data_IF_205764526369
#
_entry.id   IF_205764526369
#
_cell.length_a   1.000
_cell.length_b   1.000
_cell.length_c   1.000
_cell.angle_alpha   90.00
_cell.angle_beta   90.00
_cell.angle_gamma   90.00
#
_symmetry.space_group_name_H-M   'P 1'
#
loop_
_entity.id
_entity.type
_entity.pdbx_description
1 polymer ?
#
# COMPACT_ATOMS: atom_id res chain seq x y z
N UNK A 1 32.41 45.95 -1.83
CA UNK A 1 32.32 45.04 -2.11
C UNK A 1 30.48 45.00 -3.75
N UNK A 2 31.44 44.78 -5.17
CA UNK A 2 30.65 45.06 -6.11
C UNK A 2 29.52 43.90 -6.20
N UNK A 3 28.21 44.17 -6.85
CA UNK A 3 26.91 43.19 -6.85
C UNK A 3 27.99 42.19 -7.68
N UNK A 4 28.66 41.97 -8.05
CA UNK A 4 29.08 40.48 -9.11
C UNK A 4 29.72 40.05 -8.14
N UNK A 5 30.32 40.38 -7.34
CA UNK A 5 31.45 39.85 -6.37
C UNK A 5 30.69 38.66 -5.45
N UNK A 6 29.27 39.58 -4.83
CA UNK A 6 28.13 38.75 -4.17
C UNK A 6 27.75 37.43 -4.96
N UNK A 7 27.26 37.97 -6.37
CA UNK A 7 26.59 36.83 -7.02
C UNK A 7 27.69 35.27 -7.43
N UNK A 8 29.35 35.68 -7.41
CA UNK A 8 30.08 34.54 -7.60
C UNK A 8 30.22 33.92 -6.38
N UNK A 9 29.93 34.88 -4.79
CA UNK A 9 30.28 34.19 -3.94
C UNK A 9 28.94 33.20 -3.68
N UNK A 10 27.95 33.65 -3.85
CA UNK A 10 26.27 32.55 -4.32
C UNK A 10 26.50 31.37 -4.88
N UNK A 11 27.09 31.51 -5.92
CA UNK A 11 27.23 30.50 -7.32
C UNK A 11 28.09 29.71 -6.52
N UNK A 12 29.71 29.99 -5.94
CA UNK A 12 29.89 29.21 -5.39
C UNK A 12 30.03 28.39 -4.34
N UNK A 13 28.93 29.05 -3.10
CA UNK A 13 28.23 28.11 -2.33
C UNK A 13 27.26 27.23 -2.82
N UNK A 14 26.74 27.68 -3.79
CA UNK A 14 25.55 26.65 -4.75
C UNK A 14 25.90 25.10 -5.12
N UNK A 15 27.39 25.86 -5.69
CA UNK A 15 27.49 24.29 -6.13
C UNK A 15 28.64 23.57 -5.33
N UNK A 16 29.11 24.12 -4.34
CA UNK A 16 29.71 23.27 -2.94
C UNK A 16 29.14 22.75 -2.30
N UNK A 17 27.36 23.32 -2.10
CA UNK A 17 26.57 22.34 -1.35
C UNK A 17 25.80 21.05 -2.69
N UNK A 18 25.19 21.53 -3.55
CA UNK A 18 25.04 20.63 -4.82
C UNK A 18 25.91 19.33 -4.88
N UNK A 19 27.56 19.75 -5.44
CA UNK A 19 28.51 18.69 -4.84
C UNK A 19 28.54 17.94 -3.91
N UNK A 20 28.41 18.15 -2.78
CA UNK A 20 28.23 17.69 -1.16
C UNK A 20 27.11 16.67 -0.99
N UNK A 21 25.70 17.14 -1.92
CA UNK A 21 24.66 16.42 -1.69
C UNK A 21 24.91 15.26 -2.63
N UNK A 22 25.10 15.16 -3.83
CA UNK A 22 25.67 14.53 -4.97
C UNK A 22 26.61 13.57 -4.28
N UNK A 23 27.57 14.30 -3.40
CA UNK A 23 28.63 12.70 -2.90
C UNK A 23 28.34 12.24 -1.53
N UNK A 24 27.02 12.69 -0.81
CA UNK A 24 26.49 12.06 -0.03
C UNK A 24 25.06 11.26 -0.57
N UNK A 25 24.27 11.35 -1.57
CA UNK A 25 23.64 10.78 -2.13
C UNK A 25 24.31 9.10 -2.61
N UNK A 26 25.02 9.26 -2.75
CA UNK A 26 25.96 8.13 -3.43
C UNK A 26 26.24 6.63 -2.04
N UNK A 27 25.32 7.11 -1.41
CA UNK A 27 26.01 6.58 -0.06
C UNK A 27 24.75 5.52 0.39
N UNK A 28 24.17 5.78 -0.16
CA UNK A 28 22.34 4.83 0.10
C UNK A 28 22.52 3.90 -1.61
N UNK A 29 22.90 2.79 -1.20
CA UNK A 29 22.39 1.60 -2.01
C UNK A 29 21.15 0.84 -2.31
N UNK A 30 20.86 2.00 -3.37
CA UNK A 30 19.48 1.51 -3.52
C UNK A 30 19.25 0.21 -4.46
N UNK A 31 20.27 0.00 -5.01
CA UNK A 31 20.43 -0.98 -6.27
C UNK A 31 21.64 -2.43 -5.40
N UNK A 32 21.96 -2.40 -3.95
CA UNK A 32 22.72 -3.40 -3.54
C UNK A 32 21.78 -4.67 -3.74
N UNK A 33 22.53 -5.56 -4.33
CA UNK A 33 21.73 -6.84 -4.10
C UNK A 33 22.21 -7.07 -2.74
N UNK A 34 21.04 -7.26 -1.82
CA UNK A 34 21.13 -8.19 -0.77
C UNK A 34 20.70 -9.62 -1.40
N UNK A 35 21.70 -10.58 -1.19
CA UNK A 35 21.69 -11.72 -1.82
C UNK A 35 20.28 -12.42 -1.49
N UNK A 36 19.47 -12.16 0.09
CA UNK A 36 18.02 -12.51 -0.08
C UNK A 36 16.79 -11.40 -0.31
N UNK A 37 16.22 -11.21 -0.82
CA UNK A 37 14.99 -10.52 -1.15
C UNK A 37 14.38 -11.06 0.33
N UNK A 38 14.15 -9.83 0.78
CA UNK A 38 12.88 -10.46 2.09
C UNK A 38 11.87 -10.76 2.00
N UNK A 39 11.92 -11.55 3.13
CA UNK A 39 10.52 -12.76 2.99
C UNK A 39 9.42 -12.13 2.65
N UNK A 40 9.31 -11.02 3.33
CA UNK A 40 7.91 -10.62 2.79
C UNK A 40 7.72 -10.00 1.27
N UNK A 41 8.32 -10.13 0.51
CA UNK A 41 8.79 -9.20 -0.69
C UNK A 41 8.83 -10.79 -1.41
N UNK A 42 9.67 -12.12 -1.04
CA UNK A 42 9.51 -13.42 -1.53
C UNK A 42 8.64 -14.09 -1.90
N UNK A 43 7.57 -14.00 -0.70
CA UNK A 43 6.18 -14.35 -1.07
C UNK A 43 5.51 -13.94 -2.31
N UNK A 44 4.88 -15.16 -2.97
CA UNK A 44 3.95 -14.67 -4.36
C UNK A 44 2.72 -13.98 -3.65
N UNK A 45 2.30 -12.98 -4.58
CA UNK A 45 0.63 -12.55 -3.63
C UNK A 45 -0.24 -13.78 -3.98
N UNK A 46 -1.80 -13.66 -2.69
CA UNK A 46 -2.20 -14.70 -2.97
C UNK A 46 -2.56 -14.41 -4.53
N UNK A 47 -3.61 -15.86 -4.47
CA UNK A 47 -4.13 -16.09 -5.74
C UNK A 47 -5.25 -15.37 -6.25
N UNK A 48 -5.60 -14.72 -5.07
CA UNK A 48 -7.48 -13.70 -5.19
C UNK A 48 -6.06 -12.37 -5.72
N UNK A 49 -5.55 -12.23 -5.07
CA UNK A 49 -4.41 -10.66 -5.83
C UNK A 49 -3.87 -10.56 -7.41
N UNK A 50 -3.42 -12.29 -7.47
CA UNK A 50 -3.15 -12.35 -9.21
C UNK A 50 -4.16 -12.25 -9.73
N UNK A 51 -5.30 -12.81 -9.58
CA UNK A 51 -6.59 -12.72 -10.47
C UNK A 51 -7.06 -11.47 -10.60
N UNK A 52 -7.27 -10.36 -9.10
CA UNK A 52 -8.16 -9.12 -9.82
C UNK A 52 -7.00 -8.53 -10.78
N UNK A 53 -6.15 -8.19 -10.39
CA UNK A 53 -4.95 -7.45 -10.89
C UNK A 53 -4.81 -8.14 -12.48
N UNK A 54 -5.23 -9.36 -12.70
CA UNK A 54 -5.12 -10.18 -14.46
C UNK A 54 -6.13 -9.61 -14.96
N UNK A 55 -7.62 -9.32 -14.02
CA UNK A 55 -8.62 -9.47 -14.81
C UNK A 55 -8.61 -7.98 -15.01
N UNK A 56 -8.40 -6.79 -14.41
CA UNK A 56 -7.89 -5.61 -14.43
C UNK A 56 -6.79 -5.33 -15.60
N UNK A 57 -5.78 -6.23 -15.88
CA UNK A 57 -5.12 -5.96 -16.96
C UNK A 57 -3.59 -5.38 -16.55
N UNK A 58 -3.90 -5.50 -15.49
CA UNK A 58 -2.34 -4.57 -14.49
C UNK A 58 -1.23 -5.50 -14.79
N UNK A 59 0.00 -4.92 -14.65
CA UNK A 59 0.92 -5.89 -14.49
C UNK A 59 1.17 -6.25 -13.15
N UNK A 60 1.87 -7.57 -12.59
CA UNK A 60 2.09 -7.80 -10.72
C UNK A 60 3.02 -6.22 -10.61
N UNK A 61 2.07 -5.59 -10.10
CA UNK A 61 2.65 -4.57 -9.09
C UNK A 61 2.35 -5.03 -7.49
N UNK A 62 3.19 -4.33 -6.93
CA UNK A 62 3.13 -4.02 -5.52
C UNK A 62 1.97 -3.21 -4.76
N UNK A 63 1.64 -2.38 -5.66
CA UNK A 63 0.53 -1.25 -5.31
C UNK A 63 -0.53 -1.53 -6.43
N UNK A 64 -1.64 -2.24 -6.21
CA UNK A 64 -2.49 -2.37 -6.84
C UNK A 64 -3.63 -0.95 -6.08
N UNK A 65 -4.25 0.33 -7.17
CA UNK A 65 -5.07 1.16 -6.82
C UNK A 65 -5.91 1.39 -8.17
N UNK A 66 -6.87 0.71 -7.56
CA UNK A 66 -8.25 1.28 -8.93
C UNK A 66 -8.61 2.62 -9.03
N UNK A 67 -9.04 3.26 -9.91
CA UNK A 67 -9.93 4.65 -10.31
C UNK A 67 -11.48 4.38 -9.38
N UNK A 68 -11.22 5.30 -8.08
CA UNK A 68 -12.04 5.33 -6.59
C UNK A 68 -11.75 4.78 -5.57
N UNK A 69 -10.96 3.91 -5.67
CA UNK A 69 -10.26 2.98 -4.01
C UNK A 69 -9.75 3.85 -3.40
N UNK A 70 -9.86 3.49 -2.21
CA UNK A 70 -9.19 4.37 -1.22
C UNK A 70 -7.59 3.80 -1.39
N UNK A 71 -6.62 5.34 -0.92
CA UNK A 71 -5.24 4.49 -0.70
C UNK A 71 -4.92 3.42 0.47
N UNK A 72 -4.21 2.40 0.05
CA UNK A 72 -3.79 1.36 1.22
C UNK A 72 -2.50 1.06 0.51
N UNK A 73 -2.19 0.56 1.76
CA UNK A 73 -1.17 -0.69 2.11
C UNK A 73 -0.79 -1.58 0.97
N UNK A 74 0.23 -2.24 0.22
CA UNK A 74 -0.12 -3.52 -0.38
C UNK A 74 -0.70 -4.66 0.40
N UNK A 75 -0.88 -4.77 1.78
CA UNK A 75 -1.41 -5.81 2.54
C UNK A 75 -3.20 -5.56 3.06
N UNK A 76 -2.90 -4.07 2.95
CA UNK A 76 -4.18 -3.88 2.54
C UNK A 76 -5.29 -4.48 1.91
N UNK A 77 -4.61 -4.21 0.32
CA UNK A 77 -4.94 -4.29 -0.83
C UNK A 77 -5.35 -6.01 -0.98
N UNK A 78 -4.36 -6.41 -0.41
CA UNK A 78 -4.31 -8.37 -0.34
C UNK A 78 -5.23 -8.63 0.02
N UNK A 79 -5.63 -8.20 1.80
CA UNK A 79 -6.40 -8.88 2.50
C UNK A 79 -8.19 -8.26 1.74
N UNK A 80 -7.81 -7.39 1.19
CA UNK A 80 -9.13 -6.72 0.63
C UNK A 80 -9.57 -7.89 -1.05
N UNK A 81 -8.50 -8.08 -2.01
CA UNK A 81 -9.02 -9.03 -2.67
C UNK A 81 -9.47 -10.47 -2.16
N UNK A 82 -8.73 -10.69 -1.42
CA UNK A 82 -9.79 -12.03 -0.34
C UNK A 82 -11.58 -11.87 0.02
N UNK A 83 -11.03 -10.46 0.59
CA UNK A 83 -12.19 -10.54 0.83
C UNK A 83 -13.37 -10.51 0.04
N UNK A 84 -13.50 -9.53 -1.30
CA UNK A 84 -14.06 -9.18 -1.58
C UNK A 84 -14.54 -10.60 -2.57
N UNK A 85 -13.91 -11.63 -2.83
CA UNK A 85 -13.91 -13.30 -3.68
C UNK A 85 -14.51 -13.97 -2.08
N UNK A 86 -14.63 -13.85 -1.14
CA UNK A 86 -15.31 -14.48 -0.19
C UNK A 86 -17.14 -13.70 -0.14
N UNK A 87 -16.93 -12.36 -0.27
CA UNK A 87 -18.03 -11.66 -0.42
C UNK A 87 -18.96 -11.96 -1.32
N UNK A 88 -18.37 -12.23 -2.95
CA UNK A 88 -18.99 -12.82 -3.78
C UNK A 88 -19.71 -13.88 -4.05
N UNK A 89 -19.15 -14.95 -2.95
CA UNK A 89 -19.57 -16.37 -2.76
C UNK A 89 -20.68 -16.96 -1.49
N UNK A 90 -20.56 -15.51 -0.85
CA UNK A 90 -21.48 -15.08 0.35
C UNK A 90 -22.72 -15.35 -0.20
N UNK A 91 -23.65 -15.77 0.62
CA UNK A 91 -25.18 -15.75 0.50
C UNK A 91 -26.07 -14.60 0.74
N UNK A 92 -25.47 -13.77 2.01
CA UNK A 92 -25.75 -13.08 2.58
C UNK A 92 -25.02 -11.18 2.08
N UNK A 93 -23.95 -11.86 2.41
CA UNK A 93 -23.38 -10.48 2.43
C UNK A 93 -22.61 -9.87 0.72
N UNK A 94 -22.83 -10.74 -0.62
CA UNK A 94 -22.03 -10.20 -1.76
C UNK A 94 -22.59 -8.97 -2.03
N UNK A 95 -23.68 -8.42 -1.64
CA UNK A 95 -24.19 -7.25 -1.84
C UNK A 95 -23.87 -5.73 -0.98
N UNK A 96 -22.70 -6.16 -0.21
CA UNK A 96 -22.08 -5.62 0.38
C UNK A 96 -20.65 -4.61 -0.40
N UNK A 97 -20.98 -3.66 -0.76
CA UNK A 97 -19.60 -2.90 -1.60
C UNK A 97 -18.50 -2.66 -0.01
N UNK A 98 -17.21 -3.01 -0.41
CA UNK A 98 -16.18 -3.09 0.51
C UNK A 98 -15.28 -2.55 0.23
N UNK A 99 -14.69 -1.91 0.81
CA UNK A 99 -13.04 -1.21 0.63
C UNK A 99 -12.03 -1.14 2.07
N UNK A 100 -10.65 -1.41 1.61
CA UNK A 100 -9.61 -1.43 2.91
C UNK A 100 -8.61 -0.10 2.68
N UNK A 101 -8.66 1.11 3.20
CA UNK A 101 -7.95 1.74 3.48
C UNK A 101 -6.52 1.42 3.84
N UNK A 102 -5.94 2.24 4.21
CA UNK A 102 -4.40 2.43 5.38
C UNK A 102 -4.94 3.82 5.50
N UNK A 103 -5.27 4.17 7.05
CA UNK A 103 -5.24 5.33 7.52
C UNK A 103 -4.15 6.11 7.96
N UNK A 104 -3.77 7.90 8.46
CA UNK A 104 -2.83 8.58 8.66
C UNK A 104 -2.40 7.74 9.87
N UNK A 105 -3.00 7.00 10.64
CA UNK A 105 -2.45 6.26 11.97
C UNK A 105 -1.39 5.00 11.77
N UNK A 106 -1.90 4.61 9.98
CA UNK A 106 -1.29 3.71 9.37
C UNK A 106 -1.62 2.26 9.76
N UNK A 107 -3.10 2.76 10.46
CA UNK A 107 -4.04 1.59 10.66
C UNK A 107 -5.04 1.08 9.55
N UNK A 108 -5.66 0.15 9.30
CA UNK A 108 -6.64 -0.01 8.66
C UNK A 108 -7.87 0.99 8.87
N UNK A 109 -8.36 1.28 7.24
CA UNK A 109 -9.64 2.13 6.99
C UNK A 109 -10.79 1.34 6.45
N UNK A 110 -11.96 0.85 7.32
CA UNK A 110 -12.87 0.11 6.57
C UNK A 110 -13.79 0.61 5.97
N UNK A 111 -14.10 0.67 4.60
CA UNK A 111 -15.35 1.41 3.89
C UNK A 111 -16.31 0.46 3.42
N UNK A 112 -18.06 0.34 4.04
CA UNK A 112 -19.07 -0.65 3.82
C UNK A 112 -20.16 0.81 3.35
N UNK A 113 -20.12 0.25 2.07
CA UNK A 113 -21.41 0.86 1.03
C UNK A 113 -21.32 2.76 1.38
N UNK A 114 -19.97 3.11 1.13
CA UNK A 114 -19.37 4.51 0.85
C UNK A 114 -19.46 4.96 2.72
N UNK A 115 -19.79 4.53 3.41
CA UNK A 115 -19.65 4.70 4.84
C UNK A 115 -18.28 4.27 5.56
N UNK A 116 -17.09 4.76 5.97
CA UNK A 116 -16.30 4.55 7.00
C UNK A 116 -16.34 4.55 8.26
N UNK A 117 -15.75 3.50 8.68
CA UNK A 117 -15.36 2.87 10.26
C UNK A 117 -14.14 2.82 10.28
N UNK A 118 -13.34 3.45 11.79
CA UNK A 118 -12.10 3.27 12.12
C UNK A 118 -11.65 1.92 12.26
N UNK A 119 -13.01 0.74 12.78
CA UNK A 119 -12.48 -0.28 13.57
C UNK A 119 -13.41 -1.74 12.94
N UNK A 120 -13.20 -2.66 12.14
CA UNK A 120 -13.91 -3.76 12.25
C UNK A 120 -15.21 -3.88 13.78
N UNK A 121 -14.87 -3.59 14.49
CA UNK A 121 -15.95 -3.31 15.74
C UNK A 121 -17.08 -2.66 15.26
N UNK A 122 -16.85 -1.57 15.13
CA UNK A 122 -18.06 -0.38 14.20
C UNK A 122 -18.93 -0.68 13.47
N UNK A 123 -18.11 -1.63 12.28
CA UNK A 123 -19.71 -2.08 11.44
C UNK A 123 -20.49 -2.85 12.14
N UNK A 124 -21.89 -2.71 10.86
CA UNK A 124 -23.01 -2.77 11.38
C UNK A 124 -23.82 -4.30 11.43
N UNK A 125 -22.96 -5.16 10.71
CA UNK A 125 -23.01 -6.57 10.49
C UNK A 125 -22.73 -7.60 11.00
N UNK A 126 -22.93 -8.53 12.37
CA UNK A 126 -21.65 -8.82 12.79
C UNK A 126 -21.01 -10.41 11.96
N UNK A 127 -21.67 -10.94 11.00
CA UNK A 127 -21.16 -11.55 10.11
C UNK A 127 -20.22 -11.24 8.82
N UNK A 128 -20.19 -9.38 8.72
CA UNK A 128 -19.33 -9.17 7.84
C UNK A 128 -18.26 -8.84 8.84
N UNK A 129 -18.59 -8.51 10.62
CA UNK A 129 -16.98 -8.59 11.00
C UNK A 129 -16.63 -9.78 11.13
N UNK A 130 -17.44 -10.64 11.39
CA UNK A 130 -16.38 -12.52 11.72
C UNK A 130 -15.43 -12.68 10.16
N UNK A 131 -16.00 -12.44 9.25
CA UNK A 131 -15.68 -12.61 7.82
C UNK A 131 -14.67 -11.51 7.72
N UNK A 132 -14.33 -10.41 8.46
CA UNK A 132 -12.86 -9.54 7.93
C UNK A 132 -11.96 -10.26 9.05
N UNK A 133 -12.50 -10.77 9.77
CA UNK A 133 -11.44 -11.29 11.10
C UNK A 133 -11.32 -12.55 10.42
N UNK A 134 -11.68 -13.02 9.58
CA UNK A 134 -11.13 -14.24 9.33
C UNK A 134 -10.10 -14.60 8.03
N UNK A 135 -10.71 -13.46 7.66
CA UNK A 135 -9.93 -12.87 6.03
C UNK A 135 -8.48 -12.62 6.87
N UNK A 136 -8.69 -11.73 7.46
CA UNK A 136 -7.44 -11.45 8.04
C UNK A 136 -6.20 -11.93 8.29
N UNK A 137 -6.97 -13.19 9.40
CA UNK A 137 -6.20 -14.72 9.94
C UNK A 137 -6.28 -15.67 8.97
N UNK A 138 -6.70 -15.94 8.07
CA UNK A 138 -6.55 -16.58 6.45
C UNK A 138 -5.07 -16.13 5.68
N UNK A 139 -5.25 -14.94 5.64
CA UNK A 139 -3.86 -14.14 4.61
C UNK A 139 -2.40 -13.79 6.09
N UNK A 140 -2.97 -13.93 7.37
CA UNK A 140 -1.64 -13.95 8.50
C UNK A 140 -1.15 -15.73 7.99
N UNK A 141 -1.45 -16.01 7.98
CA UNK A 141 -1.47 -18.02 7.98
C UNK A 141 -1.01 -18.23 6.86
N UNK A 142 -0.73 -17.18 5.79
CA UNK A 142 -0.61 -17.57 4.62
C UNK A 142 0.81 -17.40 4.39
N UNK A 143 1.40 -16.34 5.19
CA UNK A 143 2.72 -15.95 5.75
C UNK A 143 3.86 -16.99 6.34
#
# INVERSE_FOLDING_TARGET
MTLSVIIFAVIGISVVLLAFMFLKSNQVNLTGKTEEKPEWMSSNPPAETVEATKAEGEGFTLFNHDEGEKIASPFAEQIEDILRKRLEAHPVLKEYKVDIGTGADYGFEFWVNDKKYANVDDLPNEELKALFRETVQDWESRK
#
